data_IF_293859528885
#
_entry.id   IF_293859528885
#
_cell.length_a   1.000
_cell.length_b   1.000
_cell.length_c   1.000
_cell.angle_alpha   90.00
_cell.angle_beta   90.00
_cell.angle_gamma   90.00
#
_symmetry.space_group_name_H-M   'P 1'
#
loop_
_entity.id
_entity.type
_entity.pdbx_description
1 polymer ?
#
# COMPACT_ATOMS: atom_id res chain seq x y z
N UNK A 1 -0.87 4.92 -4.50
CA UNK A 1 -0.86 4.20 -3.17
C UNK A 1 -1.38 5.56 -1.76
N UNK A 2 -0.46 6.56 -2.23
CA UNK A 2 -0.61 7.51 -1.61
C UNK A 2 -1.94 8.06 -1.06
N UNK A 3 -2.99 7.93 -2.27
CA UNK A 3 -4.22 8.00 -1.96
C UNK A 3 -4.77 7.65 -1.09
N UNK A 4 -4.89 6.80 -1.53
CA UNK A 4 -5.07 4.90 -0.58
C UNK A 4 -5.34 5.56 0.80
N UNK A 5 -3.71 5.23 1.42
CA UNK A 5 -3.00 5.47 2.65
C UNK A 5 -3.80 6.90 3.16
N UNK A 6 -4.14 7.69 2.29
CA UNK A 6 -4.54 8.75 3.13
C UNK A 6 -6.78 8.55 3.52
N UNK A 7 -6.88 8.10 2.85
CA UNK A 7 -8.64 7.19 3.37
C UNK A 7 -8.36 6.20 3.92
N UNK A 8 -7.68 5.37 3.97
CA UNK A 8 -7.54 4.12 4.45
C UNK A 8 -5.65 3.84 4.90
N UNK A 9 -5.51 4.62 6.55
CA UNK A 9 -4.10 4.35 6.55
C UNK A 9 -3.77 3.19 7.11
N UNK A 10 -4.50 2.14 7.69
CA UNK A 10 -4.59 0.58 7.96
C UNK A 10 -4.45 -0.06 7.20
N UNK A 11 -4.67 0.39 5.26
CA UNK A 11 -4.91 -0.33 4.35
C UNK A 11 -4.03 -1.93 4.41
N UNK A 12 -5.07 -2.97 4.41
CA UNK A 12 -4.64 -4.20 3.69
C UNK A 12 -4.28 -4.84 2.83
N UNK A 13 -3.85 -5.80 2.31
CA UNK A 13 -2.76 -6.18 1.35
C UNK A 13 -3.86 -6.35 0.39
N UNK A 14 -5.11 -6.88 0.46
CA UNK A 14 -6.60 -6.34 -0.60
C UNK A 14 -6.42 -5.22 -1.10
N UNK A 15 -6.74 -4.42 0.08
CA UNK A 15 -6.93 -3.40 -0.79
C UNK A 15 -6.00 -2.57 -1.29
N UNK A 16 -4.31 -3.01 -1.30
CA UNK A 16 -3.50 -2.25 -2.07
C UNK A 16 -3.44 -3.34 -3.14
N UNK A 17 -3.57 -4.02 -3.80
CA UNK A 17 -3.47 -5.09 -4.99
C UNK A 17 -4.61 -4.24 -5.49
N UNK A 18 -5.77 -4.19 -5.11
CA UNK A 18 -7.09 -3.65 -5.87
C UNK A 18 -6.68 -1.72 -6.03
N UNK A 19 -5.69 -1.61 -5.83
CA UNK A 19 -5.40 -0.04 -5.80
C UNK A 19 -4.42 0.10 -6.79
N UNK A 20 -3.56 -1.14 -6.94
CA UNK A 20 -2.62 -1.06 -7.81
C UNK A 20 -3.09 -1.83 -9.55
N UNK A 21 -4.64 -2.40 -10.07
CA UNK A 21 -4.48 -3.42 -10.93
C UNK A 21 -4.72 -1.87 -12.00
N UNK A 22 -4.65 -0.47 -12.14
CA UNK A 22 -4.53 0.20 -12.91
C UNK A 22 -2.79 0.43 -12.87
N UNK A 23 -1.64 0.15 -12.87
CA UNK A 23 -0.64 0.42 -12.47
C UNK A 23 0.77 -0.82 -12.79
N UNK A 24 0.44 -1.02 -14.02
CA UNK A 24 1.45 -1.50 -15.02
C UNK A 24 2.80 -1.76 -14.08
N UNK A 25 3.74 -2.63 -13.80
CA UNK A 25 5.13 -2.73 -13.12
C UNK A 25 5.55 -4.19 -14.13
N UNK A 26 6.58 -3.99 -14.75
CA UNK A 26 7.23 -5.16 -15.52
C UNK A 26 8.78 -5.67 -14.96
N UNK A 27 9.23 -5.11 -13.92
CA UNK A 27 10.82 -4.97 -12.94
C UNK A 27 9.96 -6.12 -11.78
N UNK A 28 8.97 -5.12 -11.00
CA UNK A 28 9.13 -5.91 -9.65
C UNK A 28 8.51 -7.04 -9.30
N UNK A 29 7.44 -6.98 -10.48
CA UNK A 29 6.33 -8.55 -9.93
C UNK A 29 5.41 -8.10 -8.88
N UNK A 30 4.94 -7.08 -8.28
CA UNK A 30 4.65 -6.24 -7.00
C UNK A 30 4.48 -6.71 -5.59
N UNK A 31 5.67 -7.70 -5.47
CA UNK A 31 5.68 -8.17 -4.26
C UNK A 31 6.18 -7.05 -3.48
N UNK A 32 7.60 -6.74 -3.96
CA UNK A 32 8.18 -5.80 -3.06
C UNK A 32 7.46 -4.32 -2.92
N UNK A 33 6.50 -4.09 -3.57
CA UNK A 33 5.40 -3.03 -3.86
C UNK A 33 4.95 -2.75 -2.40
N UNK A 34 3.91 -4.13 -2.75
CA UNK A 34 3.05 -4.45 -1.68
C UNK A 34 3.64 -4.30 0.22
N UNK A 35 4.84 -5.03 -0.25
CA UNK A 35 5.42 -5.17 1.19
C UNK A 35 6.20 -3.29 1.72
N UNK A 36 6.63 -2.74 0.68
CA UNK A 36 6.91 -1.62 1.29
C UNK A 36 5.35 -0.72 1.94
N UNK A 37 4.43 -0.51 0.86
CA UNK A 37 3.12 -0.11 1.31
C UNK A 37 2.27 -0.31 2.75
N UNK A 38 2.43 -2.08 2.49
CA UNK A 38 2.20 -2.57 4.44
C UNK A 38 2.89 -1.59 5.49
N UNK A 39 4.09 -2.01 5.02
CA UNK A 39 5.15 -1.10 6.16
C UNK A 39 4.77 -0.30 6.06
N UNK A 40 4.40 0.89 5.40
CA UNK A 40 4.11 2.50 4.99
C UNK A 40 2.86 2.42 6.56
N UNK A 41 1.42 1.97 6.15
CA UNK A 41 0.48 1.36 6.78
C UNK A 41 0.68 1.52 8.01
N UNK A 42 1.83 0.63 8.26
CA UNK A 42 1.80 0.20 9.85
C UNK A 42 2.57 1.13 10.58
N UNK A 43 3.52 2.32 10.03
CA UNK A 43 4.11 3.36 10.03
C UNK A 43 3.05 4.28 10.98
N UNK A 44 2.23 4.28 9.63
CA UNK A 44 1.24 5.56 9.88
C UNK A 44 0.48 5.19 10.89
N UNK A 45 -0.36 4.08 11.23
CA UNK A 45 -1.04 3.91 12.34
C UNK A 45 -0.56 4.02 13.39
N UNK A 46 0.93 4.04 13.86
CA UNK A 46 1.86 4.35 14.74
C UNK A 46 1.42 5.74 15.20
N UNK A 47 1.86 6.66 14.48
CA UNK A 47 2.38 8.19 14.39
C UNK A 47 0.68 8.62 14.17
N UNK A 48 -0.34 7.90 14.12
CA UNK A 48 -1.74 8.54 15.09
C UNK A 48 -1.93 8.28 15.89
N UNK A 49 -1.26 7.28 16.83
CA UNK A 49 -1.89 7.36 18.05
C UNK A 49 -0.77 7.88 19.19
#
# INVERSE_FOLDING_TARGET
LTALLRECPDADERAILMALEGNICRCTGYEPIIQAVLTAARANSQNAA
#
